data_IF_043088004027
#
_entry.id   IF_043088004027
#
_cell.length_a   1.000
_cell.length_b   1.000
_cell.length_c   1.000
_cell.angle_alpha   90.00
_cell.angle_beta   90.00
_cell.angle_gamma   90.00
#
_symmetry.space_group_name_H-M   'P 1'
#
loop_
_entity.id
_entity.type
_entity.pdbx_description
1 polymer ?
#
# COMPACT_ATOMS: atom_id res chain seq x y z
N UNK A 1 -15.63 34.93 -3.88
CA UNK A 1 -16.02 34.02 -2.43
C UNK A 1 -16.02 32.70 -3.47
N UNK A 2 -17.32 32.50 -4.33
CA UNK A 2 -17.57 31.13 -5.34
C UNK A 2 -16.43 30.55 -5.77
N UNK A 3 -15.82 30.89 -6.45
CA UNK A 3 -14.50 30.52 -7.20
C UNK A 3 -13.48 29.66 -6.12
N UNK A 4 -13.28 30.28 -4.70
CA UNK A 4 -12.09 30.16 -3.69
C UNK A 4 -12.94 28.94 -3.07
N UNK A 5 -14.28 28.73 -2.87
CA UNK A 5 -14.88 27.59 -2.37
C UNK A 5 -14.51 26.49 -3.48
N UNK A 6 -14.31 26.77 -4.66
CA UNK A 6 -14.48 25.56 -5.96
C UNK A 6 -13.06 25.14 -5.46
N UNK A 7 -12.56 26.06 -5.68
CA UNK A 7 -10.73 25.52 -5.43
C UNK A 7 -10.76 24.99 -4.01
N UNK A 8 -10.84 25.53 -2.88
CA UNK A 8 -10.60 24.51 -1.88
C UNK A 8 -11.92 23.35 -1.62
N UNK A 9 -12.68 23.02 -2.14
CA UNK A 9 -13.47 21.57 -2.81
C UNK A 9 -13.05 20.70 -3.70
N UNK A 10 -12.37 20.97 -4.91
CA UNK A 10 -11.64 20.40 -5.73
C UNK A 10 -10.00 20.29 -4.64
N UNK A 11 -9.33 21.02 -3.89
CA UNK A 11 -8.49 20.75 -3.51
C UNK A 11 -8.38 19.95 -2.07
N UNK A 12 -9.44 19.82 -1.90
CA UNK A 12 -9.92 18.69 -1.03
C UNK A 12 -10.41 17.38 -1.30
N UNK A 13 -10.53 17.09 -2.68
CA UNK A 13 -10.82 15.64 -3.39
C UNK A 13 -9.29 15.16 -4.18
N UNK A 14 -8.19 16.04 -4.16
CA UNK A 14 -7.07 15.81 -4.55
C UNK A 14 -5.85 15.55 -3.61
N UNK A 15 -6.09 14.98 -2.25
CA UNK A 15 -4.99 15.00 -1.74
C UNK A 15 -4.56 13.31 -1.94
N UNK A 16 -3.11 13.17 -2.66
CA UNK A 16 -2.45 12.03 -2.67
C UNK A 16 -1.88 12.02 -1.45
N UNK A 17 -2.90 11.30 -0.44
CA UNK A 17 -2.58 10.91 0.56
C UNK A 17 -1.43 9.47 0.47
N UNK A 18 -0.22 9.55 0.57
CA UNK A 18 0.92 8.51 0.56
C UNK A 18 1.39 8.15 1.64
N UNK A 19 1.06 6.71 1.42
CA UNK A 19 1.63 5.26 1.94
C UNK A 19 1.01 5.16 3.56
N UNK A 20 -0.49 5.47 4.08
CA UNK A 20 -0.56 4.61 5.39
C UNK A 20 -2.04 3.96 5.36
N UNK A 21 -1.56 3.24 6.07
CA UNK A 21 -2.96 2.15 6.34
C UNK A 21 -4.36 2.26 7.24
N UNK A 22 -4.37 3.78 7.84
CA UNK A 22 -5.42 3.87 8.51
C UNK A 22 -5.19 5.51 8.00
N UNK A 23 -6.74 6.02 7.97
CA UNK A 23 -6.77 6.96 7.64
C UNK A 23 -7.84 7.92 8.10
N UNK A 24 -7.78 8.88 9.26
CA UNK A 24 -8.59 9.29 10.24
C UNK A 24 -8.83 11.12 9.30
N UNK A 25 -9.63 11.83 9.10
CA UNK A 25 -10.19 12.57 8.84
C UNK A 25 -8.95 14.12 9.08
N UNK A 26 -8.71 13.59 10.11
CA UNK A 26 -7.18 14.48 10.61
C UNK A 26 -5.91 14.09 10.42
N UNK A 27 -5.49 13.31 10.22
CA UNK A 27 -4.54 12.46 9.52
C UNK A 27 -4.23 13.29 7.72
N UNK A 28 -5.57 12.69 7.07
CA UNK A 28 -5.45 13.57 5.83
C UNK A 28 -5.50 15.14 5.20
N UNK A 29 -6.14 15.47 6.37
CA UNK A 29 -6.10 17.42 6.25
C UNK A 29 -4.46 17.90 7.08
N UNK A 30 -3.94 16.48 7.10
CA UNK A 30 -2.39 17.32 8.05
C UNK A 30 -1.40 16.40 7.55
N UNK A 31 -1.77 16.05 5.88
CA UNK A 31 -1.12 15.65 5.03
C UNK A 31 -0.36 13.87 5.44
N UNK A 32 -0.77 13.71 6.69
CA UNK A 32 0.18 12.45 7.29
C UNK A 32 1.24 13.14 8.50
N UNK A 33 1.28 14.35 8.70
CA UNK A 33 1.88 14.47 9.77
C UNK A 33 1.28 14.44 11.28
N UNK A 34 1.18 13.42 11.82
CA UNK A 34 0.49 12.18 12.94
C UNK A 34 1.57 11.93 14.07
N UNK A 35 2.78 11.75 13.79
CA UNK A 35 3.37 10.93 14.60
C UNK A 35 3.47 11.80 16.13
N UNK A 36 3.37 12.66 16.57
CA UNK A 36 3.34 13.36 18.01
C UNK A 36 2.03 13.85 18.07
N UNK A 37 0.65 13.60 17.37
CA UNK A 37 -0.55 14.16 18.00
C UNK A 37 -1.72 13.38 17.68
N UNK A 38 -1.50 11.65 16.96
CA UNK A 38 -2.32 11.04 17.43
C UNK A 38 -3.16 10.81 18.75
N UNK A 39 -4.39 10.57 18.66
CA UNK A 39 -5.16 10.14 19.95
C UNK A 39 -5.47 8.73 20.13
N UNK A 40 -6.14 8.06 21.41
CA UNK A 40 -6.51 7.38 21.68
C UNK A 40 -6.03 5.81 20.26
N UNK A 41 -7.20 5.52 19.69
CA UNK A 41 -7.39 4.06 19.32
C UNK A 41 -6.29 4.39 18.06
N UNK A 42 -6.13 5.57 17.51
CA UNK A 42 -6.04 6.46 16.33
C UNK A 42 -3.77 6.73 16.26
N UNK A 43 -3.47 6.26 17.02
CA UNK A 43 -1.89 6.44 17.54
C UNK A 43 -1.80 4.98 16.97
N UNK A 44 -2.71 3.86 16.95
CA UNK A 44 -1.97 2.40 16.47
C UNK A 44 -1.30 2.35 14.56
N UNK A 45 -0.69 2.27 14.59
CA UNK A 45 -0.01 2.72 13.00
C UNK A 45 0.83 3.81 12.81
N UNK A 46 0.33 4.34 14.10
CA UNK A 46 1.59 5.53 14.09
C UNK A 46 2.42 5.54 14.93
N UNK A 47 2.37 5.60 16.18
CA UNK A 47 3.21 6.40 17.36
C UNK A 47 2.52 5.43 18.09
N UNK A 48 2.37 4.62 18.61
CA UNK A 48 2.18 3.74 20.18
C UNK A 48 2.08 4.14 21.30
N UNK A 49 3.18 4.72 21.33
CA UNK A 49 3.63 5.62 22.81
C UNK A 49 2.38 6.54 22.97
N UNK A 50 1.54 7.40 21.69
CA UNK A 50 0.72 8.48 22.00
C UNK A 50 -0.44 7.61 22.77
N UNK A 51 -0.92 6.39 23.17
CA UNK A 51 -1.72 5.96 23.96
C UNK A 51 -1.93 6.20 25.29
N UNK A 52 -0.51 6.84 25.82
CA UNK A 52 -0.70 7.24 27.38
C UNK A 52 -0.81 8.86 27.22
N UNK A 53 -1.75 9.50 26.28
CA UNK A 53 -1.90 10.64 26.34
C UNK A 53 -2.90 11.05 26.14
N UNK A 54 -4.01 9.90 25.98
CA UNK A 54 -5.12 9.91 25.95
C UNK A 54 -5.99 10.51 27.12
N UNK A 55 -5.73 11.53 27.99
CA UNK A 55 -6.14 12.49 29.00
C UNK A 55 -7.70 12.71 28.76
N UNK A 56 -7.86 13.59 27.38
CA UNK A 56 -9.02 14.16 27.20
C UNK A 56 -10.04 13.26 26.52
N UNK A 57 -9.61 12.18 26.36
CA UNK A 57 -10.78 11.51 25.40
C UNK A 57 -10.07 9.85 26.50
N UNK A 58 -11.23 9.49 27.93
CA UNK A 58 -10.62 7.98 28.42
C UNK A 58 -10.98 7.13 27.54
N UNK A 59 -11.68 6.85 26.90
CA UNK A 59 -12.25 5.93 26.10
C UNK A 59 -13.03 6.27 24.79
N UNK A 60 -12.26 5.29 23.79
CA UNK A 60 -12.72 6.00 22.63
C UNK A 60 -12.86 4.40 21.89
N UNK A 61 -14.29 4.49 21.39
CA UNK A 61 -15.35 3.75 20.51
C UNK A 61 -15.25 3.23 19.16
N UNK A 62 -14.44 2.56 18.54
CA UNK A 62 -14.89 2.77 16.95
C UNK A 62 -15.98 1.98 16.66
N UNK A 63 -17.43 2.55 16.06
CA UNK A 63 -18.34 2.15 15.60
C UNK A 63 -18.59 1.53 14.77
N UNK A 64 -17.82 2.42 13.31
CA UNK A 64 -17.57 2.14 11.65
C UNK A 64 -16.63 3.34 11.62
N UNK A 65 -16.14 2.80 10.16
CA UNK A 65 -15.12 3.46 9.57
C UNK A 65 -14.95 2.75 8.00
N UNK A 66 -14.72 3.40 7.26
CA UNK A 66 -14.20 2.67 5.80
C UNK A 66 -13.35 3.80 5.26
N UNK A 67 -11.60 3.73 4.82
CA UNK A 67 -10.76 4.02 3.76
C UNK A 67 -10.30 3.38 3.26
N UNK A 68 -10.50 4.25 1.75
CA UNK A 68 -9.23 3.78 0.95
C UNK A 68 -8.63 4.59 0.22
N UNK A 69 -7.41 4.15 -0.24
CA UNK A 69 -6.23 4.90 -1.00
C UNK A 69 -6.21 4.72 -1.98
N UNK A 70 -5.37 5.70 -2.74
CA UNK A 70 -4.68 5.28 -3.61
C UNK A 70 -3.15 5.90 -3.61
N UNK A 71 -2.26 4.93 -4.67
CA UNK A 71 -0.86 5.43 -4.38
C UNK A 71 -0.33 5.40 -5.89
N UNK A 72 0.39 6.41 -6.47
CA UNK A 72 1.09 5.76 -7.58
C UNK A 72 1.73 6.95 -8.00
N UNK A 73 3.08 6.76 -8.59
CA UNK A 73 3.82 7.22 -9.22
C UNK A 73 3.24 8.24 -10.62
N UNK A 74 1.94 7.94 -10.99
CA UNK A 74 1.45 8.65 -12.17
C UNK A 74 0.53 9.76 -11.96
N UNK A 75 0.13 9.33 -10.64
CA UNK A 75 -1.34 10.40 -10.42
C UNK A 75 -0.87 11.71 -9.74
N UNK A 76 0.44 12.37 -9.90
CA UNK A 76 0.42 13.90 -9.05
C UNK A 76 -0.09 14.92 -9.95
N UNK A 77 -0.61 15.89 -9.14
CA UNK A 77 -1.55 17.18 -9.85
C UNK A 77 -0.52 18.05 -10.97
N UNK A 78 0.29 17.79 -10.35
CA UNK A 78 1.10 18.37 -11.85
C UNK A 78 1.46 17.67 -12.65
N UNK A 79 1.11 16.73 -13.00
CA UNK A 79 1.65 15.44 -14.30
C UNK A 79 0.20 15.30 -15.24
N UNK A 80 -1.11 15.62 -14.32
CA UNK A 80 -2.07 15.73 -14.55
C UNK A 80 -2.32 16.97 -15.35
N UNK A 81 -2.27 17.78 -14.35
CA UNK A 81 -2.32 19.20 -14.90
C UNK A 81 -1.15 19.48 -16.38
N UNK A 82 -0.14 18.66 -16.61
CA UNK A 82 0.52 18.76 -17.28
C UNK A 82 -0.18 18.21 -18.74
N UNK A 83 -0.44 16.85 -18.57
CA UNK A 83 -0.62 15.98 -19.52
C UNK A 83 -1.57 15.68 -20.25
N UNK A 84 -2.80 16.42 -19.52
CA UNK A 84 -3.92 16.14 -19.82
C UNK A 84 -4.52 16.69 -20.82
N UNK A 85 -5.61 15.86 -21.73
CA UNK A 85 -6.02 16.60 -23.19
C UNK A 85 -4.94 17.41 -23.92
N UNK A 86 -3.85 16.89 -24.22
CA UNK A 86 -3.00 17.51 -25.33
C UNK A 86 -2.13 16.06 -25.76
N UNK A 87 -1.48 16.52 -27.17
CA UNK A 87 -0.63 15.55 -27.68
C UNK A 87 1.11 15.64 -27.06
N UNK A 88 1.13 14.46 -26.22
CA UNK A 88 2.44 14.68 -26.00
C UNK A 88 3.76 15.31 -26.83
N UNK A 89 4.62 16.15 -26.85
CA UNK A 89 5.55 16.30 -27.99
C UNK A 89 6.92 16.06 -27.23
N UNK A 90 8.28 15.26 -27.82
CA UNK A 90 9.44 14.30 -27.22
C UNK A 90 9.71 15.09 -26.01
N UNK A 91 9.80 16.14 -25.48
CA UNK A 91 10.34 16.44 -24.32
C UNK A 91 9.86 16.29 -23.00
N UNK A 92 7.83 16.56 -23.51
CA UNK A 92 7.11 15.64 -22.26
C UNK A 92 7.02 14.35 -21.83
N UNK A 93 7.34 14.02 -22.99
CA UNK A 93 7.62 12.25 -22.86
C UNK A 93 8.80 12.14 -21.98
N UNK A 94 10.26 12.60 -22.33
CA UNK A 94 11.12 12.31 -21.99
C UNK A 94 11.11 12.44 -19.92
N UNK A 95 10.54 13.65 -19.97
CA UNK A 95 9.99 14.28 -18.33
C UNK A 95 9.11 13.63 -17.82
N UNK A 96 7.99 12.93 -18.39
CA UNK A 96 7.06 11.93 -18.11
C UNK A 96 7.97 10.52 -17.79
N UNK A 97 8.96 9.94 -18.84
CA UNK A 97 9.70 8.94 -18.46
C UNK A 97 10.85 8.91 -17.35
N UNK A 98 11.56 10.16 -17.66
CA UNK A 98 12.22 9.84 -16.41
C UNK A 98 11.53 9.68 -14.56
N UNK A 99 10.36 10.27 -14.56
CA UNK A 99 9.42 10.31 -13.67
C UNK A 99 9.05 8.84 -13.11
N UNK A 100 8.91 7.74 -14.47
CA UNK A 100 9.03 6.37 -14.01
C UNK A 100 10.11 5.32 -14.09
N UNK A 101 11.02 6.46 -14.70
CA UNK A 101 12.45 5.23 -14.80
C UNK A 101 13.22 5.18 -13.46
N UNK A 102 13.09 6.42 -12.21
CA UNK A 102 13.27 5.97 -10.97
C UNK A 102 12.41 4.69 -10.33
N UNK A 103 11.35 4.68 -10.19
CA UNK A 103 10.27 3.43 -9.96
C UNK A 103 10.62 2.25 -10.58
N UNK A 104 11.45 2.09 -11.77
CA UNK A 104 11.36 1.23 -12.62
C UNK A 104 9.52 1.01 -13.43
N UNK A 105 9.21 1.47 -13.50
CA UNK A 105 7.87 1.69 -14.13
C UNK A 105 6.74 2.49 -13.66
N UNK A 106 5.38 2.23 -14.30
CA UNK A 106 4.47 2.57 -13.50
C UNK A 106 3.79 1.98 -12.23
N UNK A 107 3.83 2.32 -11.41
CA UNK A 107 3.04 1.94 -10.16
C UNK A 107 1.61 2.34 -9.16
N UNK A 108 0.67 1.42 -9.30
CA UNK A 108 -0.69 1.70 -8.62
C UNK A 108 0.01 0.74 -7.15
N UNK A 109 -0.81 1.31 -6.31
CA UNK A 109 -0.95 0.40 -5.26
C UNK A 109 -2.64 1.53 -4.79
N UNK A 110 -3.28 0.08 -3.88
CA UNK A 110 -4.84 0.55 -3.62
C UNK A 110 -4.75 -0.19 -2.34
N UNK A 111 -5.61 0.84 -1.44
CA UNK A 111 -5.37 0.22 -0.21
C UNK A 111 -6.60 0.36 0.50
N UNK A 112 -7.68 -0.86 1.09
CA UNK A 112 -8.76 -0.68 2.07
C UNK A 112 -8.74 -0.87 3.29
N UNK A 113 -9.30 -0.23 3.94
CA UNK A 113 -9.07 -0.67 5.95
C UNK A 113 -10.24 -0.42 5.66
N UNK A 114 -11.02 -1.50 6.91
CA UNK A 114 -12.19 -1.42 7.22
C UNK A 114 -12.12 -2.52 9.06
N UNK A 115 -12.37 -1.27 10.03
CA UNK A 115 -12.22 -1.38 11.40
C UNK A 115 -13.69 -2.34 11.21
N UNK A 116 -12.81 -3.55 12.14
CA UNK A 116 -14.75 -4.54 11.97
C UNK A 116 -14.90 -3.71 14.07
N UNK A 117 -16.76 -3.70 13.36
CA UNK A 117 -17.43 -2.42 14.65
C UNK A 117 -17.33 -3.36 16.00
N UNK A 118 -17.15 -1.89 16.61
CA UNK A 118 -17.20 -2.10 17.92
C UNK A 118 -15.75 -3.37 18.92
N UNK A 119 -14.89 -3.72 18.31
CA UNK A 119 -13.69 -4.28 18.04
C UNK A 119 -12.54 -3.59 18.60
N UNK A 120 -12.82 -2.41 18.18
CA UNK A 120 -11.59 -1.47 17.96
C UNK A 120 -12.09 -0.03 18.97
N UNK A 121 -11.37 -0.19 20.88
CA UNK A 121 -11.22 0.56 21.55
C UNK A 121 -10.19 0.74 22.26
N UNK A 122 -10.27 2.01 22.77
CA UNK A 122 -9.26 2.29 23.70
C UNK A 122 -9.55 2.74 24.72
N UNK A 123 -8.57 2.81 26.51
CA UNK A 123 -8.54 3.32 27.40
C UNK A 123 -7.67 3.15 28.17
N UNK A 124 -7.11 4.53 28.81
CA UNK A 124 -6.02 4.49 29.35
C UNK A 124 -5.22 4.43 28.74
N UNK A 125 -3.62 3.60 28.83
CA UNK A 125 -2.55 3.34 28.35
C UNK A 125 -3.20 2.19 27.42
N UNK A 126 -4.10 1.46 27.39
CA UNK A 126 -4.13 0.50 26.41
C UNK A 126 -5.05 0.44 24.87
N UNK A 127 -4.99 0.03 23.71
CA UNK A 127 -5.87 -0.02 23.20
C UNK A 127 -5.58 -1.71 22.08
N UNK A 128 -7.42 -1.84 22.02
CA UNK A 128 -7.26 -3.17 20.93
C UNK A 128 -7.79 -2.32 19.61
N UNK A 129 -7.46 -3.75 18.67
CA UNK A 129 -7.57 -3.23 17.20
C UNK A 129 -7.96 -4.59 16.68
N UNK A 130 -9.01 -4.46 16.04
CA UNK A 130 -9.10 -5.39 14.61
C UNK A 130 -9.49 -4.70 13.30
N UNK A 131 -8.99 -4.97 12.36
CA UNK A 131 -8.76 -4.06 11.71
C UNK A 131 -9.13 -5.12 10.17
N UNK A 132 -9.68 -5.22 9.03
CA UNK A 132 -9.65 -6.18 8.11
C UNK A 132 -8.92 -4.70 7.00
N UNK A 133 -7.99 -5.53 6.34
CA UNK A 133 -7.22 -4.54 5.71
C UNK A 133 -6.89 -5.37 4.15
N UNK A 134 -7.09 -4.97 3.04
CA UNK A 134 -6.96 -5.37 1.79
C UNK A 134 -5.89 -4.44 0.57
N UNK A 135 -4.33 -5.03 0.78
CA UNK A 135 -3.39 -4.16 0.24
C UNK A 135 -3.67 -4.56 -1.75
N UNK A 136 -3.60 -3.90 -2.69
CA UNK A 136 -3.44 -4.26 -3.75
C UNK A 136 -2.19 -3.38 -4.67
N UNK A 137 -1.13 -3.80 -5.21
CA UNK A 137 0.23 -3.71 -5.74
C UNK A 137 0.20 -3.56 -7.00
N UNK A 138 0.24 -2.98 -7.84
CA UNK A 138 0.19 -3.24 -9.69
C UNK A 138 1.22 -1.97 -9.93
N UNK A 139 2.09 -3.29 -10.63
CA UNK A 139 3.37 -2.38 -11.30
C UNK A 139 3.52 -3.05 -12.97
N UNK A 140 3.59 -1.69 -13.64
CA UNK A 140 3.68 -2.10 -15.20
C UNK A 140 5.17 -1.55 -15.86
N UNK A 141 5.55 -2.15 -15.78
CA UNK A 141 7.40 -2.26 -16.18
C UNK A 141 7.82 -1.11 -17.04
N UNK A 142 9.00 -0.40 -16.77
CA UNK A 142 9.44 0.44 -17.34
C UNK A 142 9.75 -0.09 -19.11
N UNK A 143 10.33 -0.97 -19.51
CA UNK A 143 10.44 -1.60 -20.54
C UNK A 143 8.78 -1.46 -21.63
N UNK A 144 7.52 -1.51 -21.14
CA UNK A 144 6.40 -1.41 -21.90
C UNK A 144 6.15 -0.51 -21.67
N UNK A 145 6.18 0.88 -21.03
CA UNK A 145 6.25 2.24 -21.37
C UNK A 145 7.68 2.77 -22.03
N UNK A 146 8.56 2.17 -22.53
CA UNK A 146 9.57 2.54 -23.37
C UNK A 146 9.29 2.20 -24.66
N UNK A 147 8.60 1.03 -25.17
CA UNK A 147 8.14 0.26 -26.14
C UNK A 147 6.88 1.44 -26.61
N UNK A 148 5.97 1.72 -25.50
CA UNK A 148 4.80 2.62 -26.27
C UNK A 148 5.51 4.24 -26.53
N UNK A 149 6.32 4.68 -26.21
CA UNK A 149 6.33 5.98 -26.14
C UNK A 149 7.83 6.08 -27.17
N UNK A 150 8.99 5.77 -27.38
CA UNK A 150 10.02 5.43 -27.97
C UNK A 150 9.69 4.41 -28.88
N UNK A 151 9.05 3.49 -28.76
CA UNK A 151 8.78 2.19 -29.90
C UNK A 151 10.14 1.04 -29.22
N UNK A 152 10.64 0.38 -30.30
CA UNK A 152 11.93 -0.13 -30.18
C UNK A 152 13.12 -0.11 -30.58
N UNK A 153 13.22 1.66 -31.14
CA UNK A 153 14.57 1.86 -31.41
C UNK A 153 16.00 2.10 -30.39
N UNK A 154 15.41 2.15 -29.54
CA UNK A 154 16.52 2.56 -28.20
C UNK A 154 17.78 1.47 -27.74
N UNK A 155 16.84 0.78 -27.30
CA UNK A 155 17.21 -0.57 -27.02
C UNK A 155 16.44 -1.85 -27.35
N UNK A 156 16.88 -2.63 -27.53
CA UNK A 156 17.19 -4.51 -28.29
C UNK A 156 16.71 -4.88 -27.65
N UNK A 157 16.83 -4.98 -26.02
CA UNK A 157 16.11 -5.37 -24.90
C UNK A 157 15.68 -4.96 -23.82
N UNK A 158 14.08 -5.50 -23.86
CA UNK A 158 12.92 -4.62 -22.85
C UNK A 158 12.38 -5.85 -21.98
N UNK A 159 12.53 -5.31 -20.65
CA UNK A 159 11.92 -6.14 -19.39
C UNK A 159 10.74 -6.08 -19.53
N UNK A 160 9.80 -6.78 -19.78
CA UNK A 160 8.08 -6.70 -19.60
C UNK A 160 7.83 -7.56 -18.47
N UNK A 161 8.78 -7.70 -17.65
CA UNK A 161 8.00 -8.62 -16.36
C UNK A 161 6.75 -7.80 -15.04
N UNK A 162 5.96 -7.70 -15.71
CA UNK A 162 4.61 -7.57 -14.46
C UNK A 162 4.73 -7.83 -13.21
N UNK A 163 3.95 -7.02 -12.13
CA UNK A 163 4.41 -7.02 -10.95
C UNK A 163 3.00 -6.95 -10.09
N UNK A 164 2.31 -8.04 -9.67
CA UNK A 164 0.71 -7.82 -9.02
C UNK A 164 0.94 -8.69 -8.05
N UNK A 165 0.46 -8.31 -6.52
CA UNK A 165 0.12 -8.56 -5.55
C UNK A 165 -1.05 -8.17 -5.04
N UNK A 166 -1.59 -8.92 -4.29
CA UNK A 166 -3.01 -8.43 -3.88
C UNK A 166 -2.91 -9.39 -2.10
N UNK A 167 -3.25 -9.01 -1.08
CA UNK A 167 -3.51 -9.36 -0.32
C UNK A 167 -4.79 -8.80 0.95
N UNK A 168 -5.26 -10.02 1.14
CA UNK A 168 -6.10 -9.29 2.68
C UNK A 168 -6.39 -10.09 3.87
N UNK A 169 -6.09 -9.18 4.73
CA UNK A 169 -5.66 -9.64 6.04
C UNK A 169 -6.46 -8.92 7.09
N UNK A 170 -6.83 -9.98 8.31
CA UNK A 170 -7.43 -9.24 9.65
C UNK A 170 -6.51 -8.92 10.41
N UNK A 171 -6.18 -7.86 10.70
CA UNK A 171 -4.49 -7.36 11.70
C UNK A 171 -5.37 -7.37 13.05
N UNK A 172 -5.27 -8.09 14.45
CA UNK A 172 -5.39 -7.80 15.67
C UNK A 172 -4.17 -7.11 16.26
N UNK A 173 -5.05 -6.03 16.78
CA UNK A 173 -3.36 -5.15 17.69
C UNK A 173 -4.16 -4.98 19.18
N UNK A 174 -2.82 -5.66 19.92
CA UNK A 174 -2.96 -5.07 21.11
C UNK A 174 -1.76 -3.75 22.00
N UNK A 175 -2.32 -2.65 22.05
CA UNK A 175 -1.06 -1.52 22.30
C UNK A 175 -1.29 -1.58 23.54
N UNK A 176 0.02 -0.94 24.11
CA UNK A 176 0.17 -0.42 25.62
C UNK A 176 0.93 0.34 25.44
N UNK A 177 0.95 1.50 26.58
CA UNK A 177 1.99 2.40 26.48
C UNK A 177 2.70 2.44 27.87
N UNK A 178 3.48 2.64 28.18
CA UNK A 178 4.24 2.92 29.86
C UNK A 178 4.62 4.71 29.22
N UNK A 179 4.11 5.19 30.47
CA UNK A 179 4.57 6.66 30.85
C UNK A 179 5.68 6.63 32.06
N UNK A 180 6.97 7.31 31.56
CA UNK A 180 7.92 7.97 32.11
C UNK A 180 7.56 10.00 32.43
N UNK A 181 8.70 10.00 33.08
CA UNK A 181 8.58 11.30 33.43
C UNK A 181 8.60 12.53 32.78
N UNK A 182 9.69 12.07 31.66
CA UNK A 182 10.10 12.78 30.33
C UNK A 182 9.63 12.19 29.31
N UNK A 183 9.31 11.17 29.21
CA UNK A 183 8.99 10.51 27.81
C UNK A 183 8.25 9.34 27.87
N UNK A 184 7.20 9.18 27.08
CA UNK A 184 6.78 7.58 26.84
C UNK A 184 6.76 7.18 26.16
N UNK A 185 6.87 5.51 26.28
CA UNK A 185 7.06 4.10 25.03
C UNK A 185 5.83 3.45 25.11
N UNK A 186 5.70 3.02 23.81
CA UNK A 186 4.30 2.54 23.38
C UNK A 186 4.96 0.81 22.39
N UNK A 187 4.18 0.10 22.64
CA UNK A 187 4.44 -1.08 22.08
C UNK A 187 3.19 -2.08 21.27
N UNK A 188 2.62 -2.16 20.14
CA UNK A 188 1.19 -2.66 19.60
C UNK A 188 2.08 -4.27 19.28
N UNK A 189 1.68 -5.26 19.64
CA UNK A 189 1.67 -6.65 19.13
C UNK A 189 0.40 -6.55 18.34
N UNK A 190 0.69 -7.28 17.03
CA UNK A 190 0.17 -7.48 15.93
C UNK A 190 -0.25 -9.11 15.52
N UNK A 191 -1.06 -9.51 15.69
CA UNK A 191 -1.79 -11.22 15.15
C UNK A 191 -2.11 -10.70 13.97
N UNK A 192 -1.66 -11.17 12.56
CA UNK A 192 -1.72 -11.12 11.26
C UNK A 192 -2.62 -12.46 11.15
N UNK A 193 -3.81 -12.26 10.64
CA UNK A 193 -4.70 -13.64 10.12
C UNK A 193 -4.69 -13.43 8.42
N UNK A 194 -3.99 -13.98 7.86
CA UNK A 194 -3.88 -13.89 6.52
C UNK A 194 -5.26 -14.71 5.87
N UNK A 195 -6.07 -13.82 5.16
CA UNK A 195 -7.56 -14.39 4.73
C UNK A 195 -7.04 -14.88 3.57
N UNK A 196 -6.64 -14.38 2.51
CA UNK A 196 -6.03 -14.59 0.76
C UNK A 196 -4.69 -13.92 0.15
N UNK A 197 -4.01 -14.34 -0.23
CA UNK A 197 -3.08 -13.89 -1.20
C UNK A 197 -3.29 -14.34 -2.98
N UNK A 198 -3.02 -13.25 -3.53
CA UNK A 198 -2.74 -13.94 -4.47
C UNK A 198 -1.69 -13.01 -5.42
N UNK A 199 -0.43 -13.27 -6.19
CA UNK A 199 0.62 -12.47 -6.74
C UNK A 199 1.24 -13.08 -7.78
N UNK A 200 1.91 -12.41 -8.47
CA UNK A 200 3.57 -12.64 -9.65
C UNK A 200 4.40 -13.24 -8.50
N UNK A 201 4.81 -13.94 -8.53
CA UNK A 201 6.34 -14.66 -8.14
C UNK A 201 7.40 -14.10 -8.45
N UNK A 202 8.14 -13.23 -8.03
CA UNK A 202 9.26 -12.20 -8.65
C UNK A 202 10.07 -13.14 -8.97
N UNK A 203 10.78 -14.01 -8.00
CA UNK A 203 11.60 -14.93 -8.69
C UNK A 203 11.89 -16.13 -9.97
N UNK A 204 10.25 -16.41 -9.86
CA UNK A 204 10.11 -17.23 -10.62
C UNK A 204 9.33 -16.65 -12.02
N UNK A 205 8.99 -15.62 -12.40
CA UNK A 205 8.64 -14.86 -13.41
C UNK A 205 9.78 -13.52 -14.21
N UNK A 206 9.61 -13.95 -15.41
CA UNK A 206 10.47 -12.94 -16.11
C UNK A 206 9.43 -13.06 -17.35
N UNK A 207 9.62 -11.38 -18.40
CA UNK A 207 9.19 -11.48 -19.72
C UNK A 207 10.04 -10.63 -20.27
N UNK A 208 10.69 -10.88 -21.51
CA UNK A 208 11.44 -9.55 -22.42
C UNK A 208 10.89 -9.49 -23.86
N UNK A 209 10.87 -8.40 -24.43
CA UNK A 209 10.77 -8.32 -25.86
C UNK A 209 11.51 -7.48 -26.62
N UNK A 210 12.86 -8.76 -27.52
CA UNK A 210 13.70 -8.28 -28.42
C UNK A 210 13.50 -8.12 -29.35
N UNK A 211 13.96 -7.02 -30.23
CA UNK A 211 14.24 -6.03 -31.00
C UNK A 211 15.54 -6.59 -31.86
N UNK A 212 15.11 -6.77 -33.00
CA UNK A 212 16.33 -7.49 -33.75
C UNK A 212 15.69 -6.74 -35.85
N UNK A 213 16.92 -6.88 -36.42
CA UNK A 213 16.65 -6.44 -37.73
C UNK A 213 15.86 -7.10 -38.54
N UNK A 214 15.28 -8.80 -38.03
CA UNK A 214 14.49 -9.38 -38.82
C UNK A 214 12.87 -9.20 -37.49
N UNK A 215 13.10 -8.65 -37.06
CA UNK A 215 11.75 -8.21 -36.67
C UNK A 215 11.67 -7.86 -34.52
N UNK A 216 10.23 -8.26 -34.00
CA UNK A 216 10.26 -7.95 -33.08
C UNK A 216 10.13 -9.35 -32.57
N UNK A 217 10.50 -10.04 -31.63
CA UNK A 217 10.37 -11.61 -30.89
C UNK A 217 10.49 -10.90 -29.00
N UNK A 218 10.07 -11.94 -28.50
CA UNK A 218 9.89 -12.00 -26.74
C UNK A 218 8.91 -13.40 -26.37
N UNK A 219 9.18 -13.05 -24.86
CA UNK A 219 8.34 -13.91 -24.68
C UNK A 219 8.09 -13.77 -22.78
N UNK A 220 7.50 -14.32 -22.34
CA UNK A 220 7.29 -14.54 -20.68
C UNK A 220 7.15 -15.97 -20.04
N UNK A 221 7.07 -15.56 -19.12
CA UNK A 221 6.65 -16.81 -18.14
C UNK A 221 6.66 -16.18 -16.46
N UNK A 222 5.16 -16.31 -16.34
CA UNK A 222 4.55 -15.91 -15.03
C UNK A 222 4.18 -16.60 -13.87
N UNK A 223 4.61 -16.68 -12.87
CA UNK A 223 4.48 -17.76 -11.91
C UNK A 223 3.29 -17.53 -11.03
N UNK A 224 1.96 -17.54 -10.91
CA UNK A 224 1.33 -17.15 -9.79
C UNK A 224 1.10 -17.42 -9.06
N UNK A 225 0.63 -17.23 -7.83
CA UNK A 225 0.58 -17.71 -6.80
C UNK A 225 -0.56 -17.11 -5.72
N UNK A 226 -1.04 -18.66 -5.09
CA UNK A 226 -2.20 -17.99 -4.51
C UNK A 226 -2.36 -18.51 -3.07
N UNK A 227 -2.12 -18.04 -1.75
CA UNK A 227 -2.61 -18.65 -0.45
C UNK A 227 -3.95 -17.49 0.06
N UNK A 228 -4.63 -19.12 0.65
CA UNK A 228 -5.51 -19.21 1.35
C UNK A 228 -5.36 -19.63 2.89
N UNK A 229 -5.89 -18.35 4.22
CA UNK A 229 -5.19 -18.85 5.14
C UNK A 229 -4.33 -18.51 5.32
N UNK A 230 -3.66 -18.11 6.46
CA UNK A 230 -2.24 -17.70 7.25
C UNK A 230 -2.06 -16.88 8.14
N UNK A 231 -1.56 -17.07 8.95
CA UNK A 231 -0.76 -16.55 10.29
C UNK A 231 0.28 -16.01 10.11
N UNK A 232 0.07 -14.78 10.77
CA UNK A 232 1.69 -13.58 11.15
C UNK A 232 1.85 -13.25 12.57
N UNK A 233 2.43 -12.31 12.36
CA UNK A 233 2.54 -11.50 13.75
C UNK A 233 3.65 -10.34 13.67
N UNK A 234 3.48 -9.21 13.85
CA UNK A 234 4.00 -7.85 14.12
C UNK A 234 4.25 -7.40 15.17
N UNK A 235 4.92 -6.08 15.15
CA UNK A 235 5.79 -5.51 16.34
C UNK A 235 5.34 -3.70 15.60
N UNK A 236 5.07 -3.16 16.32
CA UNK A 236 5.15 -1.77 16.18
C UNK A 236 6.10 -1.21 17.38
N UNK A 237 6.63 -0.35 17.22
CA UNK A 237 7.72 0.40 18.46
C UNK A 237 7.48 1.98 18.62
N UNK A 238 6.65 2.69 19.45
CA UNK A 238 7.37 3.78 19.79
C UNK A 238 7.70 4.36 20.85
N UNK A 239 8.35 6.17 20.64
CA UNK A 239 8.56 6.73 21.85
C UNK A 239 7.85 8.59 21.74
N UNK A 240 7.42 9.05 22.08
CA UNK A 240 7.24 10.21 22.53
C UNK A 240 7.55 11.04 23.67
N UNK A 241 7.78 12.59 23.80
CA UNK A 241 8.72 12.90 24.93
C UNK A 241 7.06 13.69 25.53
N UNK A 242 7.29 14.12 26.75
CA UNK A 242 6.26 14.87 27.16
C UNK A 242 6.26 16.19 26.92
N UNK A 243 5.03 16.93 27.29
CA UNK A 243 4.82 18.25 26.34
C UNK A 243 6.08 19.67 27.01
N UNK A 244 7.01 19.97 26.43
CA UNK A 244 7.79 20.86 26.61
C UNK A 244 7.70 22.41 26.37
N UNK A 245 6.91 23.35 26.76
CA UNK A 245 6.93 24.80 26.35
C UNK A 245 5.87 24.19 25.00
N UNK A 246 5.36 23.57 25.03
CA UNK A 246 4.13 23.22 23.56
C UNK A 246 5.08 22.12 22.45
N UNK A 247 6.08 22.34 23.04
CA UNK A 247 6.58 21.53 22.20
C UNK A 247 6.57 19.50 22.02
N UNK A 248 6.48 19.01 21.27
CA UNK A 248 6.79 17.59 21.46
C UNK A 248 7.17 17.12 20.08
N UNK A 249 8.12 15.85 20.77
CA UNK A 249 9.04 15.08 20.00
C UNK A 249 8.41 13.74 19.89
N UNK A 250 8.34 12.85 18.57
CA UNK A 250 7.85 11.94 18.45
C UNK A 250 8.68 11.00 17.45
N UNK A 251 9.21 9.40 17.92
CA UNK A 251 9.58 8.58 16.70
C UNK A 251 9.33 6.89 17.18
N UNK A 252 9.11 6.61 15.83
CA UNK A 252 7.78 5.52 15.86
C UNK A 252 8.74 4.57 14.71
N UNK A 253 8.62 2.95 14.76
CA UNK A 253 8.82 1.95 13.88
C UNK A 253 7.56 0.89 13.89
N UNK A 254 7.05 1.25 12.80
CA UNK A 254 5.83 0.27 12.16
C UNK A 254 6.19 -0.98 11.50
N UNK A 255 5.63 -2.05 11.76
CA UNK A 255 5.75 -3.15 11.31
C UNK A 255 7.18 -3.50 11.52
N UNK A 256 7.90 -3.46 12.49
CA UNK A 256 9.47 -3.82 12.78
C UNK A 256 9.30 -5.21 12.74
N UNK A 257 8.58 -6.60 12.25
CA UNK A 257 8.48 -7.50 11.87
C UNK A 257 7.19 -7.87 10.82
N UNK A 258 6.49 -8.47 10.23
CA UNK A 258 5.54 -8.41 9.89
C UNK A 258 4.80 -9.39 8.88
N UNK A 259 5.52 -10.66 8.94
CA UNK A 259 5.24 -11.63 8.29
C UNK A 259 3.98 -12.56 8.14
N UNK A 260 3.60 -12.84 7.15
CA UNK A 260 2.23 -13.70 7.16
C UNK A 260 3.02 -14.96 6.28
N UNK A 261 3.24 -16.00 7.01
CA UNK A 261 2.93 -17.82 6.43
C UNK A 261 2.21 -17.67 5.91
N UNK A 262 1.87 -18.68 4.75
CA UNK A 262 0.62 -18.96 3.94
C UNK A 262 0.71 -20.71 4.18
N UNK A 263 0.11 -21.09 5.27
CA UNK A 263 -0.13 -22.30 5.64
C UNK A 263 -1.51 -23.17 5.27
N UNK A 264 -2.04 -22.17 4.52
CA UNK A 264 -3.87 -23.20 4.24
C UNK A 264 -4.50 -23.76 5.59
N UNK A 265 -5.07 -23.50 6.38
CA UNK A 265 -5.53 -24.05 7.68
C UNK A 265 -6.83 -24.74 6.92
N UNK A 266 -7.35 -25.70 7.54
CA UNK A 266 -8.76 -25.98 7.19
C UNK A 266 -9.56 -25.17 7.90
N UNK A 267 -10.91 -24.82 7.31
CA UNK A 267 -12.21 -23.87 7.73
C UNK A 267 -11.91 -23.16 7.35
N UNK A 268 -10.98 -22.11 6.68
CA UNK A 268 -10.77 -20.64 5.82
C UNK A 268 -11.13 -21.26 4.70
N UNK A 269 -11.35 -21.72 4.23
CA UNK A 269 -12.23 -21.70 2.72
C UNK A 269 -13.34 -21.55 3.11
N UNK A 270 -14.28 -22.26 4.39
CA UNK A 270 -15.65 -22.51 4.15
C UNK A 270 -15.75 -21.10 4.73
N UNK A 271 -15.04 -20.18 5.52
CA UNK A 271 -15.06 -19.02 6.07
C UNK A 271 -15.49 -18.25 4.74
N UNK A 272 -14.32 -18.03 4.01
CA UNK A 272 -14.34 -17.14 2.47
C UNK A 272 -15.12 -17.51 1.56
N UNK A 273 -16.13 -18.55 1.51
CA UNK A 273 -16.96 -19.41 0.47
C UNK A 273 -18.09 -18.72 1.12
N UNK A 274 -18.59 -18.42 2.09
CA UNK A 274 -19.79 -18.39 2.99
C UNK A 274 -20.14 -16.82 2.78
N UNK A 275 -18.86 -15.89 2.42
CA UNK A 275 -18.68 -14.18 3.02
C UNK A 275 -18.32 -13.84 1.49
N UNK A 276 -18.65 -14.51 0.14
CA UNK A 276 -18.49 -13.27 -0.87
C UNK A 276 -18.20 -12.22 -1.65
N UNK A 277 -19.19 -11.62 -1.18
CA UNK A 277 -19.44 -9.47 -0.72
C UNK A 277 -18.64 -8.98 0.13
N UNK A 278 -17.91 -10.10 0.81
CA UNK A 278 -17.09 -8.80 1.95
C UNK A 278 -15.67 -9.62 1.14
N UNK A 279 -15.20 -9.84 0.71
CA UNK A 279 -13.93 -10.42 0.20
C UNK A 279 -14.02 -9.84 -1.77
N UNK A 280 -15.04 -9.17 -2.00
CA UNK A 280 -14.90 -8.44 -3.32
C UNK A 280 -14.98 -9.28 -4.18
N UNK A 281 -15.06 -11.19 -4.19
CA UNK A 281 -15.30 -11.46 -5.22
C UNK A 281 -13.79 -12.37 -6.11
N UNK A 282 -13.05 -12.17 -4.79
CA UNK A 282 -11.66 -12.48 -4.66
C UNK A 282 -11.61 -14.06 -4.58
N UNK A 283 -12.53 -14.59 -4.06
CA UNK A 283 -12.62 -16.15 -3.58
C UNK A 283 -13.52 -16.79 -4.30
N UNK A 284 -13.40 -17.71 -4.84
CA UNK A 284 -12.54 -18.57 -4.70
C UNK A 284 -11.67 -18.01 -6.52
N UNK A 285 -10.32 -18.14 -6.31
CA UNK A 285 -9.71 -17.41 -7.63
C UNK A 285 -10.27 -18.33 -8.86
N UNK A 286 -10.47 -17.53 -10.11
CA UNK A 286 -10.50 -18.29 -11.71
C UNK A 286 -9.45 -17.53 -12.43
N UNK A 287 -9.54 -18.79 -12.95
CA UNK A 287 -8.54 -18.60 -14.45
C UNK A 287 -9.20 -18.84 -15.37
N UNK A 288 -9.35 -18.14 -16.76
CA UNK A 288 -9.87 -18.87 -17.66
C UNK A 288 -11.28 -19.46 -17.47
N UNK A 289 -11.78 -18.71 -16.79
CA UNK A 289 -13.23 -19.60 -15.95
C UNK A 289 -13.02 -20.81 -15.68
N UNK A 290 -12.27 -21.14 -15.26
CA UNK A 290 -11.50 -22.57 -14.39
C UNK A 290 -11.15 -22.02 -12.77
N UNK A 291 -11.58 -22.92 -11.63
CA UNK A 291 -11.76 -22.53 -9.98
C UNK A 291 -10.22 -23.27 -10.16
N UNK A 292 -8.38 -22.29 -9.78
CA UNK A 292 -7.83 -22.55 -9.16
C UNK A 292 -7.81 -23.69 -7.98
N UNK A 293 -7.07 -24.69 -7.52
CA UNK A 293 -7.59 -25.39 -6.35
C UNK A 293 -6.22 -24.55 -5.85
N UNK A 294 -6.20 -24.89 -4.08
CA UNK A 294 -6.04 -24.44 -3.27
C UNK A 294 -4.53 -24.98 -3.27
N UNK A 295 -3.95 -26.12 -3.70
CA UNK A 295 -2.86 -26.05 -3.87
C UNK A 295 -2.13 -26.30 -4.72
N UNK A 296 -2.64 -25.51 -5.70
CA UNK A 296 -2.65 -25.02 -7.17
C UNK A 296 -1.69 -23.41 -7.43
N UNK A 297 -0.88 -23.52 -8.43
CA UNK A 297 -0.09 -22.53 -9.04
C UNK A 297 -0.62 -22.44 -10.33
N UNK A 298 -0.55 -21.32 -10.92
CA UNK A 298 -0.95 -20.98 -12.25
C UNK A 298 0.88 -20.55 -12.87
N UNK A 299 1.02 -21.44 -14.07
CA UNK A 299 2.53 -21.18 -14.67
C UNK A 299 1.51 -20.09 -15.96
N UNK A 300 1.71 -19.40 -16.08
CA UNK A 300 1.30 -19.05 -17.84
C UNK A 300 2.66 -18.64 -18.28
N UNK A 301 2.82 -18.84 -19.40
CA UNK A 301 3.90 -18.62 -20.33
C UNK A 301 3.40 -18.41 -21.57
N UNK A 302 4.18 -17.33 -22.91
CA UNK A 302 4.16 -16.69 -23.67
C UNK A 302 4.90 -16.79 -24.62
N UNK A 303 5.12 -16.62 -25.59
CA UNK A 303 6.03 -16.39 -26.86
C UNK A 303 5.40 -15.74 -27.93
N UNK A 304 6.39 -14.90 -28.90
CA UNK A 304 6.27 -14.10 -29.51
C UNK A 304 7.17 -14.06 -30.64
N UNK A 305 6.74 -14.88 -31.68
CA UNK A 305 7.97 -15.51 -32.89
C UNK A 305 7.87 -14.20 -33.96
N UNK A 306 8.90 -13.52 -34.16
CA UNK A 306 9.43 -12.62 -35.00
C UNK A 306 8.24 -11.80 -35.91
N UNK A 307 7.68 -11.45 -35.52
CA UNK A 307 6.21 -9.85 -35.51
C UNK A 307 7.21 -8.59 -36.07
N UNK A 308 6.69 -8.51 -37.55
CA UNK A 308 6.99 -7.70 -38.34
C UNK A 308 5.55 -6.80 -38.87
N UNK A 309 6.12 -6.12 -39.22
CA UNK A 309 4.92 -5.09 -40.22
C UNK A 309 3.76 -5.46 -41.27
N UNK A 310 4.51 -6.50 -41.88
CA UNK A 310 3.88 -7.07 -43.18
C UNK A 310 2.87 -8.54 -42.25
N UNK A 311 3.41 -8.99 -41.27
CA UNK A 311 2.77 -10.27 -40.47
C UNK A 311 1.90 -9.66 -39.31
N UNK A 312 1.61 -8.54 -38.95
CA UNK A 312 0.87 -8.34 -37.67
C UNK A 312 -0.69 -9.04 -37.45
N UNK A 313 -1.22 -9.85 -38.92
CA UNK A 313 -2.20 -10.28 -39.11
C UNK A 313 -2.10 -11.53 -38.45
N UNK A 314 -1.10 -12.47 -38.17
CA UNK A 314 -1.10 -13.72 -38.08
C UNK A 314 -0.92 -14.02 -36.69
N UNK A 315 -2.22 -14.97 -36.38
CA UNK A 315 -2.30 -15.52 -34.99
C UNK A 315 -1.56 -16.64 -34.47
N UNK A 316 -0.58 -17.00 -35.63
CA UNK A 316 -0.01 -18.06 -35.37
C UNK A 316 1.82 -17.25 -34.58
N UNK A 317 1.79 -16.12 -34.77
CA UNK A 317 3.17 -15.31 -33.88
C UNK A 317 3.02 -15.22 -32.36
N UNK A 318 1.68 -15.17 -31.88
CA UNK A 318 1.38 -14.99 -30.94
C UNK A 318 1.22 -16.27 -29.91
N UNK A 319 1.79 -16.92 -29.43
CA UNK A 319 1.31 -18.24 -28.61
C UNK A 319 1.51 -18.31 -27.01
N UNK A 320 0.69 -18.80 -26.50
CA UNK A 320 0.16 -19.15 -25.08
C UNK A 320 -0.17 -20.27 -24.24
N UNK A 321 0.80 -20.37 -23.11
CA UNK A 321 -0.08 -21.71 -22.32
C UNK A 321 -0.33 -21.33 -21.05
N UNK A 322 -1.22 -22.31 -20.98
CA UNK A 322 -1.58 -21.79 -19.18
C UNK A 322 -1.48 -23.09 -18.52
N UNK A 323 -0.39 -23.62 -17.53
CA UNK A 323 -0.87 -24.38 -16.85
C UNK A 323 -0.97 -24.80 -15.34
N UNK A 324 -1.92 -25.28 -14.87
CA UNK A 324 -1.69 -25.50 -13.60
C UNK A 324 -0.93 -26.69 -12.81
N UNK A 325 -0.18 -25.90 -12.23
CA UNK A 325 0.96 -26.66 -11.29
C UNK A 325 0.41 -27.35 -9.98
N UNK A 326 0.94 -28.30 -9.47
CA UNK A 326 0.73 -28.40 -8.08
C UNK A 326 1.98 -27.10 -7.20
N UNK A 327 1.73 -26.54 -6.56
CA UNK A 327 2.27 -25.74 -6.00
C UNK A 327 2.90 -26.58 -4.14
N UNK A 328 3.88 -27.63 -4.50
CA UNK A 328 3.94 -28.55 -3.28
C UNK A 328 5.00 -28.77 -3.31
N UNK A 329 5.23 -29.45 -1.82
CA UNK A 329 7.11 -29.77 -1.73
C UNK A 329 7.65 -31.34 -2.67
N UNK A 330 8.19 -31.68 -2.60
CA UNK A 330 8.70 -33.05 -2.92
C UNK A 330 7.80 -34.18 -2.00
N UNK A 331 7.87 -34.07 -0.82
CA UNK A 331 7.19 -34.54 -0.30
C UNK A 331 5.39 -34.55 -0.37
N UNK A 332 4.88 -34.08 -1.61
CA UNK A 332 3.53 -33.51 -1.44
C UNK A 332 2.79 -32.62 -0.48
N UNK A 333 3.30 -32.24 0.19
CA UNK A 333 2.85 -31.38 1.46
C UNK A 333 2.73 -29.99 0.32
N UNK A 334 1.44 -29.04 0.40
CA UNK A 334 1.66 -27.47 -0.04
C UNK A 334 2.93 -26.63 0.47
N UNK A 335 3.12 -26.41 -0.65
CA UNK A 335 4.75 -25.22 -0.46
C UNK A 335 3.69 -23.91 0.58
N UNK A 336 4.75 -24.08 1.61
CA UNK A 336 4.54 -22.66 2.33
C UNK A 336 5.39 -21.43 1.72
N UNK A 337 4.92 -20.26 1.76
CA UNK A 337 5.52 -19.38 1.44
C UNK A 337 5.22 -18.12 2.11
N UNK A 338 5.61 -16.85 2.20
CA UNK A 338 5.62 -15.77 3.48
C UNK A 338 5.65 -14.80 2.63
N UNK A 339 4.28 -13.90 2.90
CA UNK A 339 4.61 -12.45 2.29
C UNK A 339 4.76 -11.26 3.76
N UNK A 340 5.49 -9.96 3.17
CA UNK A 340 5.85 -9.34 4.19
C UNK A 340 4.94 -8.00 3.83
N UNK A 341 4.61 -7.96 5.62
CA UNK A 341 4.66 -6.05 5.48
C UNK A 341 5.80 -5.28 5.50
N UNK A 342 5.80 -4.54 4.65
CA UNK A 342 6.68 -2.95 4.83
C UNK A 342 6.94 -2.81 6.08
N UNK A 343 8.49 -2.46 6.80
CA UNK A 343 8.57 -1.68 7.77
C UNK A 343 8.58 -0.17 7.61
N UNK A 344 8.38 0.79 8.57
CA UNK A 344 7.95 2.09 8.32
C UNK A 344 9.25 3.00 9.28
N UNK A 345 9.39 3.71 9.22
CA UNK A 345 10.24 4.43 10.21
C UNK A 345 9.67 5.97 10.08
N UNK A 346 9.24 6.64 11.13
CA UNK A 346 8.39 7.48 11.46
C UNK A 346 9.66 8.26 12.41
N UNK A 347 9.83 10.10 12.11
CA UNK A 347 10.25 10.79 13.32
C UNK A 347 9.52 12.19 13.03
N UNK A 348 8.83 12.66 14.52
CA UNK A 348 7.78 13.70 14.24
C UNK A 348 7.92 14.85 15.07
N UNK A 349 7.76 16.11 14.77
CA UNK A 349 7.12 16.96 16.20
C UNK A 349 6.30 17.85 15.68
N UNK A 350 5.89 18.53 17.23
CA UNK A 350 4.50 19.29 17.09
C UNK A 350 4.48 20.22 17.80
N UNK A 351 4.12 21.32 17.68
CA UNK A 351 4.53 22.81 18.80
C UNK A 351 2.45 23.05 19.17
N UNK A 352 2.11 22.51 19.90
CA UNK A 352 1.18 23.34 20.52
C UNK A 352 0.54 24.73 20.90
N UNK A 353 -0.21 25.66 20.10
CA UNK A 353 -0.73 26.81 20.60
C UNK A 353 -1.63 27.03 21.11
N UNK A 354 -2.47 27.81 21.67
CA UNK A 354 -3.68 27.96 21.80
C UNK A 354 -4.90 27.97 20.88
N UNK A 355 -4.44 28.50 20.13
CA UNK A 355 -5.84 28.41 18.61
C UNK A 355 -5.20 27.53 17.36
N UNK A 356 -3.89 26.49 17.35
CA UNK A 356 -3.45 26.08 16.49
C UNK A 356 -2.26 25.12 17.18
N UNK A 357 -1.98 23.87 15.94
CA UNK A 357 -1.37 22.86 15.90
C UNK A 357 -0.46 23.15 14.99
N UNK A 358 0.68 23.27 15.06
CA UNK A 358 1.61 22.94 13.82
C UNK A 358 2.46 21.07 13.74
N UNK A 359 1.76 20.55 13.20
CA UNK A 359 2.90 19.25 13.44
C UNK A 359 4.05 19.09 12.04
N UNK A 360 4.41 18.17 11.89
CA UNK A 360 5.95 18.14 10.96
C UNK A 360 6.67 16.36 11.22
N UNK A 361 6.46 15.74 10.02
CA UNK A 361 7.05 14.48 10.21
C UNK A 361 7.69 14.17 9.14
N UNK A 362 8.63 13.38 9.49
CA UNK A 362 9.45 12.52 8.14
C UNK A 362 9.70 11.34 8.20
N UNK A 363 8.35 10.37 7.17
CA UNK A 363 8.79 9.01 7.09
C UNK A 363 9.41 8.64 6.31
N UNK A 364 10.01 7.43 5.92
CA UNK A 364 10.87 6.32 5.63
C UNK A 364 10.46 5.10 5.82
N UNK A 365 10.05 4.60 4.35
CA UNK A 365 9.91 2.70 4.57
C UNK A 365 11.25 2.15 4.14
N UNK A 366 11.68 0.95 4.26
CA UNK A 366 13.04 0.34 3.74
C UNK A 366 13.14 -0.49 2.57
N UNK A 367 12.10 -0.32 1.78
CA UNK A 367 12.01 -0.94 0.53
C UNK A 367 10.32 -0.11 0.10
N UNK A 368 10.42 -0.36 -1.39
CA UNK A 368 9.05 0.21 -2.22
C UNK A 368 8.70 -1.51 -2.19
N UNK A 369 7.27 -1.22 -1.49
CA UNK A 369 6.09 -2.18 -1.04
C UNK A 369 5.06 -1.63 -0.58
N UNK A 370 3.86 -1.95 -1.10
CA UNK A 370 2.80 -1.55 -0.87
C UNK A 370 2.62 -0.02 -0.33
N UNK A 371 2.00 0.51 0.65
CA UNK A 371 2.37 1.97 1.27
C UNK A 371 3.96 2.44 1.84
N UNK A 372 4.56 1.59 1.54
CA UNK A 372 5.90 1.67 2.11
C UNK A 372 6.65 2.49 0.46
N UNK A 373 7.36 3.38 1.30
CA UNK A 373 8.82 4.05 -0.12
C UNK A 373 9.98 4.38 0.67
N UNK A 374 10.90 3.13 0.12
CA UNK A 374 12.64 3.54 0.29
C UNK A 374 12.77 5.15 0.48
N UNK A 375 12.35 6.01 0.05
CA UNK A 375 12.40 7.70 -0.15
C UNK A 375 11.53 8.03 1.32
N UNK A 376 12.19 8.95 1.71
CA UNK A 376 12.16 9.92 2.95
C UNK A 376 10.91 10.83 2.08
N UNK A 377 10.16 10.81 2.85
CA UNK A 377 8.96 11.61 2.77
C UNK A 377 8.53 12.48 3.54
N UNK A 378 8.90 14.06 3.67
CA UNK A 378 8.40 15.00 4.71
C UNK A 378 7.14 15.75 4.65
N UNK A 379 6.33 15.62 5.35
CA UNK A 379 4.91 16.52 6.01
C UNK A 379 4.95 17.37 7.02
N UNK A 380 4.08 18.43 6.68
CA UNK A 380 3.76 19.57 7.44
C UNK A 380 2.45 19.43 7.44
N UNK A 381 1.49 19.78 8.69
CA UNK A 381 0.14 20.00 9.02
C UNK A 381 0.00 21.44 9.71
N UNK A 382 -1.10 22.04 9.44
CA UNK A 382 -1.33 23.04 10.47
C UNK A 382 -2.68 22.94 10.97
N UNK A 383 -3.21 23.04 12.03
CA UNK A 383 -4.29 22.46 12.74
C UNK A 383 -4.95 24.01 12.99
N UNK A 384 -6.08 24.00 12.93
CA UNK A 384 -6.50 25.52 13.35
C UNK A 384 -7.92 25.26 14.40
N UNK A 385 -7.80 25.52 15.74
CA UNK A 385 -8.62 24.88 16.99
C UNK A 385 -8.85 25.97 17.53
N UNK A 386 -9.55 26.77 16.99
CA UNK A 386 -10.17 28.36 17.55
C UNK A 386 -12.15 27.80 17.79
N UNK A 387 -12.33 26.80 17.25
CA UNK A 387 -13.46 26.70 16.60
C UNK A 387 -13.61 24.71 16.79
N UNK A 388 -13.85 24.22 18.65
CA UNK A 388 -13.44 23.18 18.77
C UNK A 388 -14.06 22.24 18.29
N UNK A 389 -15.63 22.41 17.92
CA UNK A 389 -16.06 21.38 17.24
C UNK A 389 -16.46 21.39 15.31
N UNK A 390 -15.24 22.40 14.69
CA UNK A 390 -14.65 22.69 13.69
C UNK A 390 -13.48 23.12 13.09
N UNK A 391 -12.76 21.88 13.80
CA UNK A 391 -11.19 22.75 13.49
C UNK A 391 -11.15 22.26 11.61
N UNK A 392 -10.08 23.69 11.55
CA UNK A 392 -9.79 23.75 9.94
C UNK A 392 -7.95 23.21 9.82
N UNK A 393 -8.15 22.01 8.89
CA UNK A 393 -6.70 22.12 8.53
C UNK A 393 -6.14 21.60 7.02
N UNK A 394 -5.11 21.92 7.20
CA UNK A 394 -4.28 21.81 5.70
C UNK A 394 -3.10 21.08 6.04
N UNK A 395 -2.54 20.89 5.15
CA UNK A 395 -0.99 20.21 4.82
C UNK A 395 -0.66 19.90 3.61
N UNK A 396 0.93 20.04 3.74
CA UNK A 396 1.57 19.42 2.00
C UNK A 396 2.66 18.01 2.67
N UNK A 397 3.13 17.53 1.94
CA UNK A 397 3.74 16.55 1.75
C UNK A 397 4.73 16.29 0.39
N UNK A 398 6.23 16.01 0.39
CA UNK A 398 7.05 15.87 -0.33
C UNK A 398 8.28 14.86 -0.21
#
# INVERSE_FOLDING_TARGET
>A
MKKIIYIVVIFSFFQIINGQTKRDPRVVGLSGAYTTIAEGIFCVGYNPALITRAHDKPFMLQVYQSDRGFLGNFFSIENVAQFSGDTLNNKEKDQLFDNFEDGGGVSFFQDRHLPIPLLNYSKGNIALTSNFVMLNNFKIPIGLLELVFYGNGGKPDLDMTLNLEILGVNEFGYTFGIPFESISFGVTLKYLQGLFYMGIDPDSSSANIITSDIGLYGGGKYLIRQGIGGKGFGLDLGMVTREINGWTFGASMINVFGTIEWNKPSGMKDFLESYPEIFGGFYPFKWGGRTVQDDEAILYTYNIDTLRADNLNQDSLFTNKTEFIKDTLANGNPKIFETRYPALFRFGFSKKMPTYVIASDLVAGFQDKYYARAKWRWSVGLEWTKMESFPLRVGYSW
#
